data_IF_070457419230
#
_entry.id   IF_070457419230
#
_cell.length_a   1.000
_cell.length_b   1.000
_cell.length_c   1.000
_cell.angle_alpha   90.00
_cell.angle_beta   90.00
_cell.angle_gamma   90.00
#
_symmetry.space_group_name_H-M   'P 1'
#
loop_
_entity.id
_entity.type
_entity.pdbx_description
1 polymer ?
#
# COMPACT_ATOMS: atom_id res chain seq x y z
N UNK A 1 19.42 -20.59 6.75
CA UNK A 1 19.27 -18.95 6.71
C UNK A 1 18.81 -18.19 6.33
N UNK A 2 17.94 -17.46 6.65
CA UNK A 2 17.08 -16.62 6.60
C UNK A 2 17.75 -15.60 6.03
N UNK A 3 17.63 -15.08 4.59
CA UNK A 3 18.10 -13.97 3.90
C UNK A 3 16.71 -12.79 4.65
N UNK A 4 17.35 -11.93 5.33
CA UNK A 4 16.73 -10.86 5.85
C UNK A 4 16.08 -10.43 4.85
N UNK A 5 14.24 -10.32 4.85
CA UNK A 5 13.60 -10.08 4.22
C UNK A 5 13.60 -8.23 4.38
N UNK A 6 13.76 -7.27 2.67
CA UNK A 6 15.11 -6.64 2.92
C UNK A 6 13.38 -5.56 2.29
N UNK A 7 12.61 -6.01 2.02
CA UNK A 7 11.30 -5.05 1.75
C UNK A 7 10.10 -6.32 1.55
N UNK A 8 8.69 -5.15 1.98
CA UNK A 8 7.36 -5.87 1.01
C UNK A 8 6.87 -5.50 0.21
N UNK A 9 6.98 -6.17 -1.27
CA UNK A 9 6.45 -5.23 -2.20
C UNK A 9 4.83 -5.19 -1.94
N UNK A 10 3.89 -4.34 -3.10
CA UNK A 10 3.17 -3.58 -3.20
C UNK A 10 2.82 -3.76 -4.41
N UNK A 11 1.57 -4.49 -4.93
CA UNK A 11 0.86 -4.59 -6.79
C UNK A 11 -0.48 -4.25 -6.50
N UNK A 12 -0.56 -3.66 -7.52
CA UNK A 12 -1.91 -3.21 -8.22
C UNK A 12 -2.80 -3.90 -9.35
N UNK A 13 -3.84 -4.45 -8.77
CA UNK A 13 -4.77 -5.08 -9.71
C UNK A 13 -5.68 -4.57 -10.24
N UNK A 14 -4.69 -3.33 -11.36
CA UNK A 14 -5.60 -2.54 -12.24
C UNK A 14 -5.65 -3.07 -13.77
N UNK A 15 -6.92 -2.56 -13.97
CA UNK A 15 -6.94 -2.85 -15.85
C UNK A 15 -7.75 -1.23 -15.86
N UNK A 16 -7.65 -1.13 -17.21
CA UNK A 16 -8.63 0.26 -17.91
C UNK A 16 -10.21 -0.13 -18.24
N UNK A 17 -10.19 -1.31 -18.05
CA UNK A 17 -11.82 -1.89 -17.85
C UNK A 17 -12.65 -2.32 -16.64
N UNK A 18 -13.20 -2.12 -16.30
CA UNK A 18 -13.65 -2.17 -14.80
C UNK A 18 -14.59 -3.41 -14.78
N UNK A 19 -14.74 -4.24 -15.73
CA UNK A 19 -15.78 -5.10 -15.84
C UNK A 19 -14.18 -6.67 -15.94
N UNK A 20 -13.70 -6.35 -16.58
CA UNK A 20 -12.17 -6.72 -16.75
C UNK A 20 -11.89 -6.98 -15.71
N UNK A 21 -11.64 -5.89 -14.87
CA UNK A 21 -10.77 -5.17 -13.73
C UNK A 21 -11.33 -6.33 -12.32
N UNK A 22 -12.72 -6.61 -11.97
CA UNK A 22 -13.13 -6.92 -11.45
C UNK A 22 -12.62 -8.81 -11.38
N UNK A 23 -13.33 -9.61 -12.82
CA UNK A 23 -13.02 -10.75 -12.88
C UNK A 23 -11.52 -10.82 -13.03
N UNK A 24 -10.50 -9.95 -13.31
CA UNK A 24 -8.58 -10.12 -12.94
C UNK A 24 -9.05 -9.95 -11.09
N UNK A 25 -9.66 -9.58 -10.20
CA UNK A 25 -9.30 -9.32 -9.27
C UNK A 25 -10.53 -10.45 -8.87
N UNK A 26 -11.32 -11.11 -9.10
CA UNK A 26 -11.98 -12.49 -8.65
C UNK A 26 -10.79 -13.51 -8.94
N UNK A 27 -10.58 -13.64 -9.96
CA UNK A 27 -9.32 -14.32 -10.26
C UNK A 27 -8.15 -14.93 -9.12
N UNK A 28 -7.48 -13.74 -8.96
CA UNK A 28 -6.42 -13.24 -7.98
C UNK A 28 -7.07 -13.69 -6.47
N UNK A 29 -8.05 -13.69 -6.11
CA UNK A 29 -8.06 -13.43 -4.71
C UNK A 29 -9.48 -14.14 -4.15
N UNK A 30 -10.29 -14.28 -4.97
CA UNK A 30 -11.80 -15.04 -4.93
C UNK A 30 -11.63 -16.47 -5.25
N UNK A 31 -10.80 -16.62 -5.89
CA UNK A 31 -10.35 -18.18 -6.36
C UNK A 31 -10.19 -19.66 -5.19
N UNK A 32 -10.07 -20.65 -5.37
CA UNK A 32 -10.38 -21.42 -5.09
C UNK A 32 -8.37 -21.98 -4.84
N UNK A 33 -7.51 -21.42 -5.55
CA UNK A 33 -6.04 -21.12 -5.65
C UNK A 33 -5.90 -19.50 -5.55
N UNK A 34 -5.16 -19.27 -5.10
CA UNK A 34 -4.91 -17.11 -4.80
C UNK A 34 -3.27 -17.30 -5.95
N UNK A 35 -3.37 -15.84 -6.42
CA UNK A 35 -2.51 -15.77 -7.36
C UNK A 35 -2.59 -13.69 -7.29
N UNK A 36 -0.88 -13.65 -7.55
CA UNK A 36 -1.23 -12.12 -8.12
C UNK A 36 -0.50 -12.37 -9.66
N UNK A 37 -1.31 -11.55 -10.29
CA UNK A 37 -1.47 -11.54 -11.80
C UNK A 37 0.17 -10.53 -12.56
N UNK A 38 0.35 -10.68 -13.86
CA UNK A 38 1.34 -9.99 -14.13
C UNK A 38 0.21 -9.71 -15.93
N UNK A 39 0.52 -8.52 -16.06
CA UNK A 39 -0.09 -8.06 -17.89
C UNK A 39 0.81 -8.86 -18.98
N UNK A 40 0.86 -8.52 -20.15
CA UNK A 40 1.51 -8.74 -21.24
C UNK A 40 1.10 -10.48 -21.57
N UNK A 41 -0.38 -10.83 -21.93
CA UNK A 41 -0.71 -11.96 -22.01
C UNK A 41 -0.05 -12.53 -23.35
N UNK A 42 0.07 -11.52 -24.55
CA UNK A 42 0.50 -11.72 -25.80
C UNK A 42 1.74 -12.31 -26.14
N UNK A 43 2.84 -11.51 -25.12
CA UNK A 43 4.20 -11.82 -24.98
C UNK A 43 4.22 -13.52 -24.60
N UNK A 44 3.60 -14.06 -23.68
CA UNK A 44 3.71 -15.37 -22.88
C UNK A 44 3.53 -16.48 -24.07
N UNK A 45 2.58 -16.21 -25.26
CA UNK A 45 2.46 -17.44 -26.18
C UNK A 45 3.58 -18.21 -26.34
N UNK A 46 3.57 -19.60 -26.12
CA UNK A 46 4.44 -20.88 -26.45
C UNK A 46 5.56 -20.67 -25.60
N UNK A 47 5.39 -20.14 -24.41
CA UNK A 47 6.68 -19.69 -23.45
C UNK A 47 6.31 -21.09 -22.28
N UNK A 48 7.39 -21.60 -22.01
CA UNK A 48 6.94 -22.75 -21.16
C UNK A 48 6.06 -22.41 -19.80
N UNK A 49 5.68 -23.08 -19.03
CA UNK A 49 5.02 -22.64 -17.48
C UNK A 49 6.57 -22.03 -16.31
N UNK A 50 7.47 -22.91 -16.68
CA UNK A 50 8.61 -22.78 -15.82
C UNK A 50 10.11 -21.81 -16.42
N UNK A 51 9.66 -21.28 -17.52
CA UNK A 51 10.29 -20.57 -17.98
C UNK A 51 9.93 -18.84 -18.37
N UNK A 52 10.10 -17.97 -16.89
CA UNK A 52 9.94 -16.79 -16.83
C UNK A 52 10.98 -15.79 -17.36
N UNK A 53 12.07 -16.46 -17.63
CA UNK A 53 13.43 -15.60 -17.78
C UNK A 53 12.89 -15.39 -19.36
N UNK A 54 12.93 -16.09 -20.27
CA UNK A 54 12.08 -15.90 -21.96
C UNK A 54 11.11 -15.09 -21.91
N UNK A 55 10.06 -15.29 -21.03
CA UNK A 55 8.98 -14.25 -20.62
C UNK A 55 9.64 -12.49 -20.59
N UNK A 56 10.51 -13.04 -19.51
CA UNK A 56 11.50 -11.47 -19.06
C UNK A 56 11.98 -10.96 -20.31
N UNK A 57 12.66 -12.16 -20.65
CA UNK A 57 13.42 -11.11 -22.46
C UNK A 57 12.72 -10.39 -23.31
N UNK A 58 11.27 -11.41 -24.06
CA UNK A 58 10.46 -10.43 -24.78
C UNK A 58 9.64 -8.89 -24.34
N UNK A 59 9.29 -9.28 -23.19
CA UNK A 59 9.16 -7.97 -22.49
C UNK A 59 9.81 -7.13 -22.48
N UNK A 60 11.74 -7.46 -22.20
CA UNK A 60 12.90 -6.10 -22.30
C UNK A 60 12.76 -5.41 -23.51
N UNK A 61 12.70 -6.72 -24.62
CA UNK A 61 12.50 -6.32 -25.78
C UNK A 61 11.67 -5.66 -26.76
N UNK A 62 10.56 -5.48 -26.31
CA UNK A 62 9.77 -5.11 -26.45
C UNK A 62 9.45 -3.62 -26.37
N UNK A 63 9.81 -3.66 -25.14
CA UNK A 63 9.51 -2.00 -23.62
C UNK A 63 10.75 -1.64 -23.82
N UNK A 64 11.72 -2.25 -24.64
CA UNK A 64 13.29 -1.35 -24.79
C UNK A 64 13.81 -0.70 -23.20
N UNK A 65 12.90 -1.21 -22.04
CA UNK A 65 13.45 -1.47 -20.96
C UNK A 65 12.83 -1.87 -19.94
N UNK A 66 13.70 -3.02 -18.78
CA UNK A 66 12.76 -3.68 -18.00
C UNK A 66 11.68 -2.73 -17.14
N UNK A 67 10.50 -2.93 -17.24
CA UNK A 67 9.31 -2.06 -16.28
C UNK A 67 10.17 -3.02 -14.83
N UNK A 68 9.25 -1.85 -13.90
CA UNK A 68 9.58 -2.08 -12.54
C UNK A 68 8.80 -3.50 -12.14
N UNK A 69 7.82 -3.74 -12.84
CA UNK A 69 6.85 -4.88 -12.44
C UNK A 69 7.15 -6.14 -12.66
N UNK A 70 7.93 -6.02 -13.94
CA UNK A 70 8.51 -7.50 -14.40
C UNK A 70 9.77 -7.65 -13.69
N UNK A 71 10.42 -6.72 -13.19
CA UNK A 71 11.73 -6.93 -12.21
C UNK A 71 11.24 -7.39 -10.83
N UNK A 72 10.34 -7.31 -10.02
CA UNK A 72 10.03 -7.82 -9.26
C UNK A 72 9.01 -9.35 -9.07
N UNK A 73 8.49 -9.21 -10.32
CA UNK A 73 8.08 -10.52 -10.68
C UNK A 73 9.84 -11.87 -10.95
N UNK A 74 10.55 -11.11 -11.39
CA UNK A 74 12.08 -12.29 -11.50
C UNK A 74 12.50 -12.31 -10.26
N UNK A 75 12.51 -10.92 -9.59
CA UNK A 75 13.14 -11.12 -8.26
C UNK A 75 12.43 -11.95 -6.93
N UNK A 76 10.89 -12.39 -7.27
CA UNK A 76 10.14 -13.15 -6.46
C UNK A 76 10.79 -14.00 -6.10
N UNK A 77 10.75 -14.27 -4.83
CA UNK A 77 11.20 -15.74 -4.34
C UNK A 77 10.07 -16.57 -3.28
N UNK A 78 10.26 -17.55 -2.67
CA UNK A 78 9.09 -18.44 -2.03
C UNK A 78 9.67 -17.61 -0.35
N UNK A 79 8.41 -17.40 -0.14
CA UNK A 79 8.43 -16.55 1.85
C UNK A 79 8.74 -15.09 1.23
N UNK A 80 8.32 -14.64 -0.12
CA UNK A 80 8.55 -13.30 -0.29
C UNK A 80 6.85 -12.53 0.26
N UNK A 81 6.78 -11.17 0.80
CA UNK A 81 5.50 -10.79 1.46
C UNK A 81 4.68 -9.72 0.31
N UNK A 82 3.83 -10.05 -0.37
CA UNK A 82 3.43 -8.84 -0.92
C UNK A 82 1.60 -8.29 -0.34
N UNK A 83 1.59 -6.79 -0.76
CA UNK A 83 0.29 -6.07 -0.19
C UNK A 83 -0.24 -6.00 -1.66
N UNK A 84 -1.94 -6.45 -1.71
CA UNK A 84 -2.50 -6.01 -2.77
C UNK A 84 -4.31 -5.19 -2.12
N UNK A 85 -4.92 -5.06 -2.97
CA UNK A 85 -6.13 -4.18 -2.73
C UNK A 85 -7.10 -4.51 -3.63
N UNK A 86 -8.33 -5.07 -3.38
CA UNK A 86 -9.09 -5.29 -3.58
C UNK A 86 -10.04 -4.03 -4.20
N UNK A 87 -11.08 -4.30 -5.02
CA UNK A 87 -12.50 -3.13 -5.46
C UNK A 87 -13.24 -2.34 -4.35
N UNK A 88 -13.52 -3.11 -2.91
CA UNK A 88 -14.01 -2.94 -2.37
C UNK A 88 -13.51 -2.07 -1.26
N UNK A 89 -11.90 -1.67 -1.70
CA UNK A 89 -10.86 -1.33 -0.54
C UNK A 89 -10.26 -1.69 0.47
N UNK A 90 -10.36 -3.20 0.71
CA UNK A 90 -10.09 -3.99 1.62
C UNK A 90 -8.36 -4.46 1.23
N UNK A 91 -7.30 -4.56 2.04
CA UNK A 91 -6.42 -4.85 1.50
C UNK A 91 -5.90 -6.58 2.26
N UNK A 92 -5.24 -6.98 1.37
CA UNK A 92 -4.71 -8.21 1.52
C UNK A 92 -3.26 -8.66 1.83
N UNK A 93 -2.67 -9.55 2.27
CA UNK A 93 -1.41 -9.59 2.75
C UNK A 93 -1.55 -11.25 2.06
N UNK A 94 -0.26 -11.15 1.14
CA UNK A 94 -0.02 -12.39 0.40
C UNK A 94 1.20 -13.14 0.40
N UNK A 95 1.58 -13.89 0.81
CA UNK A 95 2.77 -14.76 0.96
C UNK A 95 3.23 -15.67 -0.12
N UNK A 96 4.30 -15.40 -0.92
CA UNK A 96 4.56 -16.67 -2.37
C UNK A 96 4.89 -17.72 -2.01
N UNK A 97 4.35 -18.84 -2.30
CA UNK A 97 4.35 -20.41 -2.34
C UNK A 97 5.30 -21.28 -3.10
N UNK A 98 5.14 -20.28 -4.53
CA UNK A 98 6.00 -20.91 -5.07
C UNK A 98 6.79 -19.92 -6.33
N UNK A 99 7.68 -20.46 -7.32
CA UNK A 99 8.21 -19.29 -8.64
C UNK A 99 6.79 -19.04 -8.86
N UNK A 100 7.21 -17.73 -9.76
CA UNK A 100 6.62 -17.35 -10.78
C UNK A 100 6.12 -18.32 -11.83
N UNK A 101 5.21 -18.28 -12.66
CA UNK A 101 4.71 -19.35 -13.37
C UNK A 101 4.01 -18.33 -14.64
N UNK A 102 5.19 -18.98 -15.69
CA UNK A 102 4.17 -18.44 -17.22
C UNK A 102 2.91 -18.81 -17.66
N UNK A 103 1.95 -17.87 -17.95
CA UNK A 103 0.66 -18.40 -18.29
C UNK A 103 0.47 -17.53 -19.60
N UNK A 104 -0.95 -17.64 -20.31
CA UNK A 104 -1.35 -16.67 -21.14
C UNK A 104 -3.06 -16.88 -21.36
N UNK A 105 -3.37 -16.17 -20.67
CA UNK A 105 -4.60 -15.87 -20.68
C UNK A 105 -5.17 -14.03 -21.40
N UNK A 106 -5.17 -14.62 -22.74
CA UNK A 106 -5.61 -13.13 -23.44
C UNK A 106 -7.08 -12.01 -23.33
N UNK A 107 -7.83 -13.29 -22.42
CA UNK A 107 -8.75 -12.06 -21.89
C UNK A 107 -8.97 -11.33 -20.73
N UNK A 108 -7.99 -11.90 -19.66
CA UNK A 108 -8.23 -11.27 -18.61
C UNK A 108 -6.40 -10.46 -18.38
N UNK A 109 -5.56 -10.64 -19.71
CA UNK A 109 -4.46 -10.52 -20.32
C UNK A 109 -3.49 -10.47 -18.91
N UNK A 110 -3.49 -12.18 -18.27
CA UNK A 110 -2.75 -12.18 -17.81
C UNK A 110 -1.52 -13.42 -18.12
N UNK A 111 0.01 -12.82 -18.70
CA UNK A 111 0.91 -13.67 -19.13
C UNK A 111 2.22 -14.09 -18.06
N UNK A 112 2.11 -13.61 -16.29
CA UNK A 112 2.50 -14.17 -15.29
C UNK A 112 1.37 -14.36 -14.34
N UNK A 113 1.82 -15.38 -13.39
CA UNK A 113 1.16 -15.13 -11.73
C UNK A 113 2.00 -15.75 -11.58
N UNK A 114 2.18 -15.26 -9.91
CA UNK A 114 2.75 -15.61 -8.53
C UNK A 114 2.00 -16.39 -8.05
N UNK A 115 2.21 -17.98 -7.30
CA UNK A 115 1.62 -18.13 -6.30
C UNK A 115 1.60 -17.86 -4.97
N UNK A 116 0.42 -17.53 -4.55
CA UNK A 116 0.52 -17.36 -3.27
C UNK A 116 -0.54 -18.08 -1.80
N UNK A 117 -0.05 -17.61 -0.83
CA UNK A 117 -1.66 -18.00 0.43
C UNK A 117 -1.94 -15.96 1.03
N UNK A 118 -2.95 -16.06 0.55
CA UNK A 118 -3.65 -14.78 1.15
C UNK A 118 -4.50 -14.35 2.27
N UNK A 119 -4.55 -13.32 2.79
CA UNK A 119 -5.58 -13.13 3.96
C UNK A 119 -5.94 -11.91 3.33
N UNK A 120 -7.48 -11.33 3.66
CA UNK A 120 -8.11 -9.85 3.77
C UNK A 120 -7.82 -9.70 5.26
N UNK A 121 -7.01 -8.46 5.05
CA UNK A 121 -7.24 -7.79 6.31
C UNK A 121 -8.15 -6.46 6.71
N UNK A 122 -9.20 -6.43 5.74
CA UNK A 122 -9.86 -5.25 5.61
C UNK A 122 -9.28 -4.04 5.47
N UNK A 123 -10.14 -2.96 5.75
CA UNK A 123 -9.42 -1.57 5.38
C UNK A 123 -8.80 -0.54 6.40
N UNK A 124 -7.98 -1.57 7.66
CA UNK A 124 -7.02 -0.86 8.66
C UNK A 124 -6.02 -1.60 8.75
N UNK A 125 -4.96 -0.80 7.97
CA UNK A 125 -3.41 -0.79 7.63
C UNK A 125 -2.79 0.39 8.05
N UNK A 126 -1.60 0.25 7.92
CA UNK A 126 -1.03 1.23 8.39
C UNK A 126 -0.80 2.46 7.03
N UNK A 127 -0.99 3.79 7.35
CA UNK A 127 -1.01 5.01 6.64
C UNK A 127 0.10 4.97 5.61
N UNK A 128 1.36 4.30 5.42
CA UNK A 128 2.24 3.98 4.74
C UNK A 128 1.53 3.05 3.27
N UNK A 129 0.60 2.11 3.77
CA UNK A 129 0.15 0.97 2.90
C UNK A 129 -0.68 1.58 2.42
N UNK A 130 -1.54 1.72 3.37
CA UNK A 130 -2.64 2.88 2.47
C UNK A 130 -2.24 3.90 0.88
N UNK A 131 -1.22 4.83 1.63
CA UNK A 131 -0.76 6.11 0.79
C UNK A 131 0.25 4.93 -0.22
N UNK A 132 0.70 4.07 -0.19
CA UNK A 132 1.50 3.42 -1.48
C UNK A 132 0.24 2.99 -2.61
N UNK A 133 -0.68 2.63 -2.27
CA UNK A 133 -1.88 2.65 -3.34
C UNK A 133 -2.55 3.41 -3.83
N UNK A 134 -2.08 4.76 -3.58
CA UNK A 134 -3.74 6.42 -3.44
C UNK A 134 -2.78 6.74 -4.29
N UNK A 135 -1.21 6.70 -4.50
CA UNK A 135 0.11 7.88 -5.15
C UNK A 135 -0.84 8.02 -6.93
N UNK A 136 -1.21 9.35 -7.71
CA UNK A 136 -1.26 9.39 -8.87
C UNK A 136 -0.05 9.07 -9.19
N UNK A 137 -0.48 8.50 -10.22
CA UNK A 137 0.47 7.88 -11.36
C UNK A 137 1.63 6.70 -10.97
N UNK A 138 1.22 6.09 -9.34
CA UNK A 138 1.78 5.47 -8.84
C UNK A 138 1.91 3.80 -10.14
N UNK A 139 2.96 3.72 -10.39
CA UNK A 139 3.30 2.12 -10.78
C UNK A 139 2.54 0.72 -10.48
N UNK A 140 2.02 -0.33 -10.97
CA UNK A 140 1.76 -1.17 -11.15
C UNK A 140 2.42 -1.82 -9.93
N UNK A 141 3.59 -1.81 -9.17
CA UNK A 141 4.55 -2.36 -8.36
C UNK A 141 5.07 -1.03 -7.73
N UNK A 142 5.01 -1.52 -6.70
CA UNK A 142 6.02 -0.49 -5.32
C UNK A 142 6.98 -1.55 -4.33
N UNK A 143 8.48 -1.43 -4.10
CA UNK A 143 8.96 -2.08 -3.21
C UNK A 143 8.95 -1.30 -1.96
N UNK A 144 8.63 -1.44 -0.72
CA UNK A 144 8.41 -0.91 0.39
C UNK A 144 9.48 -1.32 1.29
N UNK A 145 10.55 -0.29 1.35
CA UNK A 145 11.80 -0.74 2.36
C UNK A 145 11.77 -0.66 3.91
N UNK A 146 10.58 -0.32 4.35
CA UNK A 146 10.37 0.41 5.90
C UNK A 146 9.97 -0.39 6.88
N UNK A 147 11.19 -0.50 7.29
CA UNK A 147 11.42 -1.65 9.09
C UNK A 147 10.04 -1.96 9.38
N UNK A 148 9.28 -1.14 9.57
CA UNK A 148 8.39 -0.76 10.82
C UNK A 148 7.33 -1.52 9.82
N UNK A 149 6.88 -1.12 8.44
CA UNK A 149 6.17 -1.94 7.72
C UNK A 149 6.95 -3.79 7.37
N UNK A 150 7.80 -3.49 7.16
CA UNK A 150 8.19 -5.10 7.21
C UNK A 150 7.85 -5.81 8.00
N UNK A 151 8.60 -5.51 9.33
CA UNK A 151 8.02 -6.31 10.24
C UNK A 151 6.55 -6.38 10.77
N UNK A 152 5.88 -5.53 10.77
CA UNK A 152 3.99 -5.56 10.94
C UNK A 152 3.38 -6.25 9.35
N UNK A 153 3.98 -6.58 8.93
CA UNK A 153 3.76 -7.75 7.83
C UNK A 153 3.92 -8.63 8.15
N UNK A 154 4.72 -9.11 8.19
CA UNK A 154 5.01 -10.36 9.20
C UNK A 154 4.40 -11.22 9.95
N UNK A 155 4.25 -9.44 11.18
CA UNK A 155 2.89 -10.29 12.19
C UNK A 155 2.01 -10.29 11.84
N UNK A 156 1.54 -9.65 10.88
CA UNK A 156 -0.28 -9.60 10.48
C UNK A 156 -0.20 -11.22 9.57
N UNK A 157 0.93 -11.65 8.43
CA UNK A 157 0.19 -12.52 8.39
C UNK A 157 0.70 -13.80 9.03
N UNK A 158 1.58 -13.38 10.54
CA UNK A 158 1.71 -14.99 10.73
C UNK A 158 0.07 -15.08 11.76
N UNK A 159 -0.24 -14.20 12.76
CA UNK A 159 -1.97 -13.71 13.24
C UNK A 159 -3.20 -14.37 12.31
N UNK A 160 -2.69 -13.53 10.69
CA UNK A 160 -3.76 -14.39 9.88
C UNK A 160 -4.09 -15.99 9.33
N UNK A 161 -2.89 -16.51 9.03
CA UNK A 161 -2.23 -17.76 9.41
C UNK A 161 -2.51 -18.64 10.51
N UNK A 162 -2.60 -18.34 11.94
CA UNK A 162 -2.12 -18.59 12.79
C UNK A 162 -1.09 -19.39 13.14
N UNK A 163 -0.53 -19.05 12.64
CA UNK A 163 1.35 -19.55 12.82
C UNK A 163 2.51 -18.32 12.82
N UNK A 164 3.89 -19.41 13.25
CA UNK A 164 4.82 -18.50 14.09
C UNK A 164 6.10 -18.46 12.56
N UNK A 165 5.50 -18.60 11.15
CA UNK A 165 6.11 -18.86 9.72
C UNK A 165 7.18 -17.86 10.00
N UNK A 166 7.25 -16.57 10.05
CA UNK A 166 7.95 -15.24 9.72
C UNK A 166 8.99 -15.23 11.86
N UNK A 167 9.62 -14.93 11.96
CA UNK A 167 10.24 -14.35 13.14
C UNK A 167 10.29 -12.60 12.86
N UNK A 168 9.05 -12.45 13.83
CA UNK A 168 9.06 -11.01 14.00
C UNK A 168 10.23 -10.34 14.82
N UNK A 169 10.67 -9.13 14.73
CA UNK A 169 11.67 -8.37 15.22
C UNK A 169 10.51 -7.19 16.23
N UNK A 170 10.44 -7.01 17.42
CA UNK A 170 9.36 -6.11 18.24
C UNK A 170 10.44 -4.76 17.78
N UNK A 171 9.07 -3.89 17.51
CA UNK A 171 9.70 -2.42 17.30
C UNK A 171 8.93 -1.32 17.94
N UNK A 172 9.74 -0.65 18.89
CA UNK A 172 9.33 0.38 19.84
C UNK A 172 8.78 1.85 18.84
N UNK A 173 8.03 1.60 18.22
CA UNK A 173 7.26 2.70 17.63
C UNK A 173 6.69 3.88 18.16
N UNK A 174 6.58 5.11 18.45
CA UNK A 174 5.65 5.89 18.90
C UNK A 174 4.26 5.85 18.09
N UNK A 175 3.00 5.48 19.05
CA UNK A 175 1.19 5.71 18.63
C UNK A 175 1.38 6.39 17.18
N UNK A 176 1.80 7.50 17.73
CA UNK A 176 1.53 8.49 16.22
C UNK A 176 2.37 8.51 15.08
N UNK A 177 3.33 7.48 15.04
CA UNK A 177 4.27 7.24 13.78
C UNK A 177 3.34 6.16 12.80
N UNK A 178 2.37 5.71 13.39
CA UNK A 178 2.15 4.85 12.70
C UNK A 178 0.09 4.79 12.06
N UNK A 179 -0.24 5.98 12.45
CA UNK A 179 -1.33 6.62 12.69
C UNK A 179 -1.57 6.86 10.94
N UNK A 180 -2.43 6.28 9.97
CA UNK A 180 -3.13 6.67 9.02
C UNK A 180 -3.54 8.29 9.27
N UNK A 181 -3.24 8.11 7.76
CA UNK A 181 -3.23 10.76 7.80
C UNK A 181 -4.55 11.29 8.02
N UNK A 182 -5.30 10.55 8.46
CA UNK A 182 -6.97 10.56 8.20
C UNK A 182 -7.48 10.35 10.09
N UNK A 183 -6.90 9.06 10.61
CA UNK A 183 -7.08 9.54 11.64
C UNK A 183 -6.11 10.09 12.36
N UNK A 184 -4.62 10.45 12.39
CA UNK A 184 -3.90 11.36 13.00
C UNK A 184 -4.62 12.97 12.61
N UNK A 185 -5.04 13.45 11.67
CA UNK A 185 -5.91 14.59 11.62
C UNK A 185 -7.12 14.30 12.46
N UNK A 186 -8.48 13.31 12.06
CA UNK A 186 -9.42 13.19 13.66
C UNK A 186 -8.54 13.29 14.90
N UNK A 187 -7.46 12.61 15.13
CA UNK A 187 -7.13 12.82 17.17
C UNK A 187 -6.48 13.94 17.19
N UNK A 188 -5.69 14.85 16.56
CA UNK A 188 -5.02 16.39 16.60
C UNK A 188 -6.42 16.98 16.27
N UNK A 189 -7.33 17.08 15.36
CA UNK A 189 -8.70 18.28 15.61
C UNK A 189 -9.44 17.68 16.73
N UNK A 190 -9.24 16.23 17.35
CA UNK A 190 -10.15 16.07 18.74
C UNK A 190 -9.37 16.73 19.88
N UNK A 191 -8.26 16.71 20.00
CA UNK A 191 -7.37 17.35 20.93
C UNK A 191 -7.37 18.62 21.04
N UNK A 192 -7.85 19.36 19.42
CA UNK A 192 -7.92 20.94 19.62
C UNK A 192 -9.07 21.42 20.31
N UNK A 193 -10.12 20.54 19.94
CA UNK A 193 -11.48 20.90 20.44
C UNK A 193 -11.53 20.76 22.12
N UNK A 194 -11.24 19.40 22.30
CA UNK A 194 -11.41 19.29 23.96
C UNK A 194 -10.31 19.56 24.93
N UNK A 195 -9.26 19.98 24.04
CA UNK A 195 -7.98 20.19 25.67
C UNK A 195 -7.81 21.66 25.17
N UNK A 196 -7.72 22.27 23.92
CA UNK A 196 -7.10 23.70 23.58
C UNK A 196 -8.58 24.67 23.17
N UNK A 197 -9.76 24.17 23.48
CA UNK A 197 -11.24 24.40 23.65
C UNK A 197 -11.56 25.54 22.45
N UNK A 198 -11.27 25.05 21.08
CA UNK A 198 -11.39 25.33 19.85
C UNK A 198 -12.29 24.63 19.23
N UNK A 199 -13.31 25.52 18.18
CA UNK A 199 -14.93 25.00 17.91
C UNK A 199 -14.24 25.11 15.98
N UNK A 200 -14.12 24.01 15.24
CA UNK A 200 -13.84 23.63 14.05
C UNK A 200 -14.86 24.42 12.98
N UNK A 201 -14.46 25.25 12.21
CA UNK A 201 -15.13 26.16 10.88
C UNK A 201 -15.91 24.70 10.65
N UNK A 202 -17.21 24.22 10.20
CA UNK A 202 -17.25 23.20 9.40
C UNK A 202 -17.49 23.68 7.79
N UNK A 203 -17.34 24.63 7.53
CA UNK A 203 -17.56 25.32 6.36
C UNK A 203 -16.57 25.50 5.59
N UNK A 204 -14.99 25.27 6.46
CA UNK A 204 -13.35 25.36 6.08
C UNK A 204 -13.11 24.17 6.00
N UNK A 205 -13.90 23.10 6.52
CA UNK A 205 -13.24 21.33 6.20
C UNK A 205 -12.85 21.62 4.68
N UNK A 206 -11.94 21.17 4.51
CA UNK A 206 -11.33 20.67 2.69
C UNK A 206 -12.05 19.78 2.31
N UNK A 207 -12.70 19.60 1.37
CA UNK A 207 -13.85 18.46 0.77
C UNK A 207 -12.94 17.84 -0.27
N UNK A 208 -12.30 17.01 0.62
CA UNK A 208 -11.38 15.80 -0.49
C UNK A 208 -10.11 16.29 -0.51
N UNK A 209 -8.63 15.62 0.39
CA UNK A 209 -7.50 15.98 -0.70
C UNK A 209 -7.26 16.87 -1.96
N UNK A 210 -7.79 17.72 -1.70
CA UNK A 210 -7.04 18.62 -2.76
C UNK A 210 -5.52 19.13 -1.91
N UNK A 211 -5.06 19.95 -2.88
CA UNK A 211 -3.69 20.32 -2.76
C UNK A 211 -3.46 21.77 -1.43
N UNK A 212 -5.17 21.70 -1.48
CA UNK A 212 -5.16 22.99 -0.13
C UNK A 212 -4.01 22.33 0.72
N UNK A 213 -3.36 23.19 1.61
CA UNK A 213 -2.06 23.12 2.77
C UNK A 213 -2.97 23.13 4.04
N UNK A 214 -4.64 22.92 4.27
CA UNK A 214 -4.74 23.14 5.21
C UNK A 214 -6.34 22.36 5.06
N UNK A 215 -6.38 21.31 6.27
CA UNK A 215 -7.42 20.70 6.76
C UNK A 215 -8.70 21.34 7.32
N UNK A 216 -8.75 22.53 7.75
CA UNK A 216 -9.68 22.94 8.45
C UNK A 216 -9.05 24.26 9.61
N UNK A 217 -9.94 25.23 9.42
CA UNK A 217 -9.99 26.66 10.46
C UNK A 217 -10.60 26.47 11.62
N UNK A 218 -10.17 26.39 12.70
CA UNK A 218 -10.40 26.92 13.99
C UNK A 218 -10.55 28.23 14.48
N UNK A 219 -11.18 28.46 15.38
CA UNK A 219 -11.64 29.54 16.08
C UNK A 219 -11.40 29.01 17.83
N UNK A 220 -10.56 29.55 18.45
CA UNK A 220 -11.13 29.57 20.41
C UNK A 220 -13.04 29.78 20.62
N UNK A 221 -13.32 29.03 20.96
CA UNK A 221 -14.22 29.13 22.09
C UNK A 221 -14.71 30.04 23.21
N UNK A 222 -12.65 30.97 23.68
CA UNK A 222 -12.62 31.98 24.40
C UNK A 222 -12.90 32.97 23.83
N UNK A 223 -14.17 33.74 24.42
CA UNK A 223 -14.77 34.87 24.14
C UNK A 223 -14.10 36.07 23.93
N UNK A 224 -13.00 36.10 25.90
CA UNK A 224 -12.07 37.13 26.43
C UNK A 224 -10.67 37.25 25.48
N UNK A 225 -10.58 36.02 24.81
CA UNK A 225 -9.23 35.79 24.03
C UNK A 225 -9.38 35.15 22.71
N UNK A 226 -9.88 35.94 21.63
CA UNK A 226 -10.37 35.25 20.56
C UNK A 226 -9.14 34.56 19.32
N UNK A 227 -8.68 33.55 19.09
CA UNK A 227 -7.37 32.86 18.73
C UNK A 227 -7.71 31.84 17.42
N UNK A 228 -7.07 32.12 16.46
CA UNK A 228 -7.52 31.41 15.27
C UNK A 228 -6.30 30.48 15.56
N UNK A 229 -6.76 29.27 14.77
CA UNK A 229 -5.39 28.25 14.42
C UNK A 229 -6.35 27.64 13.30
N UNK A 230 -4.91 26.76 12.41
CA UNK A 230 -5.05 26.39 11.21
C UNK A 230 -4.55 24.83 11.31
N UNK A 231 -5.25 23.99 10.92
CA UNK A 231 -4.53 22.77 11.43
C UNK A 231 -3.95 21.96 9.51
N UNK A 232 -2.63 21.40 9.82
CA UNK A 232 -2.00 20.92 9.01
C UNK A 232 -1.42 19.87 9.15
N UNK A 233 -1.80 18.39 8.91
CA UNK A 233 -1.22 17.32 9.21
C UNK A 233 -0.72 16.93 8.27
N UNK A 234 0.73 16.38 8.38
CA UNK A 234 1.59 15.57 7.47
C UNK A 234 2.09 14.67 7.98
N UNK A 235 2.12 13.23 7.13
CA UNK A 235 2.68 12.58 7.34
C UNK A 235 3.95 12.09 6.89
N UNK A 236 5.31 12.12 7.64
CA UNK A 236 6.48 12.09 7.77
C UNK A 236 6.92 11.77 6.29
N UNK A 237 8.22 12.90 5.75
CA UNK A 237 8.94 12.99 5.57
C UNK A 237 9.34 14.49 6.00
N UNK A 238 9.50 14.94 6.92
CA UNK A 238 9.87 16.43 7.48
C UNK A 238 11.07 16.29 6.77
N UNK A 239 11.66 17.17 6.23
CA UNK A 239 12.40 18.08 6.05
C UNK A 239 12.84 18.98 7.21
N UNK A 240 13.51 19.59 7.80
CA UNK A 240 13.52 20.29 8.57
C UNK A 240 12.60 21.83 7.93
N UNK A 241 11.73 22.03 9.18
CA UNK A 241 10.87 23.30 8.43
C UNK A 241 11.77 24.58 9.90
N UNK A 242 12.27 25.23 9.03
CA UNK A 242 12.67 26.82 9.69
C UNK A 242 11.42 27.62 9.93
N UNK A 243 11.15 27.69 11.15
CA UNK A 243 10.88 29.24 11.84
C UNK A 243 9.27 29.19 11.58
N UNK A 244 8.75 29.47 12.67
CA UNK A 244 7.54 30.40 13.81
C UNK A 244 6.22 30.43 13.28
N UNK A 245 5.48 29.12 13.82
CA UNK A 245 4.15 29.11 14.52
C UNK A 245 3.95 27.74 14.95
N UNK A 246 3.34 27.99 16.23
CA UNK A 246 3.32 27.02 17.17
C UNK A 246 2.81 25.81 16.74
N UNK A 247 4.43 24.77 16.87
CA UNK A 247 3.97 23.50 16.61
C UNK A 247 3.86 22.61 18.19
N UNK A 248 2.79 21.86 18.09
CA UNK A 248 2.93 20.44 19.28
C UNK A 248 3.81 18.75 18.64
N UNK A 249 4.65 19.12 19.45
CA UNK A 249 5.46 17.82 18.80
C UNK A 249 4.40 16.80 19.95
#
# INVERSE_FOLDING_TARGET
MDSEMDYVARIHLKRNNDNVRKELVDFCLNGSKQYLALDWSRLSSDIKKDDFQEYYNRIKEESGRANSAINVFRDTKADDLFWTRDLNGNYWICRVRSQVEVVCDEYLDIGAIIPVEDYNIGMQVPGQIKSSFNRPRGGIVERIHDEIIIEYSKKIFNQMSKSKFYKVIPFEGSLLDNLPDFDLEELVISYLQIKENYYVLSNSIANKSTTIKIECEMISRDVDNPRKAVVQVKGRKAKELDTLCGSIN
#
